data_IF_945830077839
#
_entry.id   IF_945830077839
#
_cell.length_a   1.000
_cell.length_b   1.000
_cell.length_c   1.000
_cell.angle_alpha   90.00
_cell.angle_beta   90.00
_cell.angle_gamma   90.00
#
_symmetry.space_group_name_H-M   'P 1'
#
loop_
_entity.id
_entity.type
_entity.pdbx_description
1 polymer ?
#
# COMPACT_ATOMS: atom_id res chain seq x y z
N UNK A 1 35.66 -0.59 62.67
CA UNK A 1 34.49 -0.52 61.32
C UNK A 1 35.18 -0.95 60.24
N UNK A 2 34.43 -1.61 59.43
CA UNK A 2 34.79 -1.85 58.31
C UNK A 2 33.70 -1.91 57.54
N UNK A 3 33.24 -0.78 56.20
CA UNK A 3 31.80 -0.43 55.52
C UNK A 3 32.02 -1.24 54.45
N UNK A 4 30.73 -2.04 53.92
CA UNK A 4 31.26 -2.76 53.02
C UNK A 4 30.08 -1.90 52.05
N UNK A 5 30.81 -1.75 50.92
CA UNK A 5 29.99 -1.18 50.04
C UNK A 5 28.57 -1.98 49.04
N UNK A 6 27.65 -1.23 49.23
CA UNK A 6 26.47 -1.51 48.85
C UNK A 6 26.28 -1.75 47.20
N UNK A 7 26.50 -2.65 46.49
CA UNK A 7 26.21 -2.50 44.95
C UNK A 7 24.58 -2.61 44.79
N UNK A 8 24.35 -1.49 44.46
CA UNK A 8 23.13 -1.30 43.43
C UNK A 8 23.19 -2.07 42.22
N UNK A 9 22.50 -3.05 42.23
CA UNK A 9 22.21 -3.40 40.85
C UNK A 9 20.71 -2.79 40.11
N UNK A 10 21.35 -1.67 39.62
CA UNK A 10 20.18 -1.00 38.58
C UNK A 10 19.74 -2.29 37.43
N UNK A 11 18.75 -2.69 37.47
CA UNK A 11 17.67 -3.56 36.83
C UNK A 11 17.43 -2.75 35.47
N UNK A 12 18.24 -2.43 34.53
CA UNK A 12 16.97 -2.08 33.25
C UNK A 12 16.14 -2.55 33.06
N UNK A 13 14.92 -2.49 33.44
CA UNK A 13 13.35 -3.11 32.56
C UNK A 13 13.76 -2.46 30.91
N UNK A 14 14.28 -2.90 30.41
CA UNK A 14 14.06 -2.77 28.50
C UNK A 14 12.71 -3.13 28.47
N UNK A 15 11.62 -2.54 28.98
CA UNK A 15 10.44 -2.60 27.89
C UNK A 15 10.65 -2.60 26.07
N UNK A 16 10.47 -4.37 26.20
CA UNK A 16 10.30 -3.96 24.61
C UNK A 16 9.07 -3.65 24.34
N UNK A 17 8.99 -2.26 23.50
CA UNK A 17 8.24 -2.01 22.94
C UNK A 17 7.99 -2.97 21.28
N UNK A 18 7.06 -3.60 21.86
CA UNK A 18 6.07 -4.54 20.85
C UNK A 18 5.76 -3.42 19.40
N UNK A 19 6.21 -3.27 18.82
CA UNK A 19 6.02 -2.65 17.39
C UNK A 19 5.17 -3.80 17.30
N UNK A 20 3.61 -3.13 17.14
CA UNK A 20 2.39 -3.38 16.27
C UNK A 20 2.83 -3.69 14.84
N UNK A 21 2.58 -4.60 14.02
CA UNK A 21 2.72 -4.64 13.02
C UNK A 21 1.72 -3.60 12.16
N UNK A 22 2.28 -3.24 10.71
CA UNK A 22 1.26 -1.56 10.20
C UNK A 22 0.36 -2.86 9.30
N UNK A 23 -0.42 -3.25 9.92
CA UNK A 23 -1.59 -4.41 9.15
C UNK A 23 -2.34 -3.42 8.71
N UNK A 24 -2.61 -3.19 7.17
CA UNK A 24 -3.53 -2.77 6.77
C UNK A 24 -4.78 -3.85 6.14
N UNK A 25 -6.54 -3.11 6.53
CA UNK A 25 -7.25 -3.82 6.25
C UNK A 25 -8.13 -3.39 5.50
N UNK A 26 -8.85 -4.74 4.85
CA UNK A 26 -9.57 -4.55 3.62
C UNK A 26 -10.52 -3.39 3.83
N UNK A 27 -11.30 -2.87 3.27
CA UNK A 27 -11.57 -1.36 3.70
C UNK A 27 -13.21 -2.14 2.45
N UNK A 28 -13.53 -3.40 2.07
CA UNK A 28 -14.46 -3.85 1.00
C UNK A 28 -15.29 -4.28 1.58
N UNK A 29 -16.52 -3.90 2.11
CA UNK A 29 -17.97 -4.27 3.01
C UNK A 29 -18.29 -5.65 2.19
N UNK A 30 -18.64 -5.54 1.30
CA UNK A 30 -18.98 -6.56 0.43
C UNK A 30 -18.11 -7.04 -0.68
N UNK A 31 -18.15 -8.72 -1.19
CA UNK A 31 -17.78 -8.88 -2.22
C UNK A 31 -18.08 -8.71 -3.78
N UNK A 32 -17.59 -7.85 -4.54
CA UNK A 32 -17.93 -7.65 -5.85
C UNK A 32 -17.41 -8.70 -7.43
N UNK A 33 -18.68 -8.65 -7.84
CA UNK A 33 -18.10 -8.87 -9.05
C UNK A 33 -17.72 -8.23 -10.52
N UNK A 34 -17.71 -6.98 -10.40
CA UNK A 34 -17.32 -5.81 -10.96
C UNK A 34 -15.83 -5.87 -11.46
N UNK A 35 -15.94 -5.74 -12.80
CA UNK A 35 -14.49 -6.17 -13.25
C UNK A 35 -14.08 -4.75 -13.84
N UNK A 36 -12.68 -4.82 -12.79
CA UNK A 36 -11.78 -3.50 -13.47
C UNK A 36 -11.60 -3.68 -15.15
N UNK A 37 -11.55 -2.23 -15.51
CA UNK A 37 -11.60 -2.24 -16.96
C UNK A 37 -10.35 -1.62 -17.51
N UNK A 38 -9.87 -0.49 -16.20
CA UNK A 38 -8.25 0.58 -16.72
C UNK A 38 -7.26 -0.57 -16.73
N UNK A 39 -6.93 -0.58 -17.72
CA UNK A 39 -5.56 -1.20 -18.14
C UNK A 39 -4.03 -0.70 -16.99
N UNK A 40 -4.57 0.23 -16.82
CA UNK A 40 -3.07 0.56 -15.76
C UNK A 40 -2.96 -0.24 -14.58
N UNK A 41 -4.37 -0.48 -13.87
CA UNK A 41 -4.28 -1.04 -12.48
C UNK A 41 -4.92 -2.67 -12.55
N UNK A 42 -5.61 -3.11 -13.97
CA UNK A 42 -4.71 -4.64 -13.92
C UNK A 42 -4.97 -4.96 -15.35
N UNK A 43 -4.61 -6.51 -15.84
CA UNK A 43 -4.56 -7.04 -16.57
C UNK A 43 -4.56 -8.67 -16.68
N UNK A 44 -5.87 -9.62 -16.94
CA UNK A 44 -5.37 -10.69 -16.81
C UNK A 44 -3.82 -11.23 -17.57
N UNK A 45 -3.59 -12.03 -16.15
CA UNK A 45 -2.01 -12.22 -16.12
C UNK A 45 -2.00 -13.99 -16.68
N UNK A 46 -2.95 -14.77 -16.53
CA UNK A 46 -2.87 -16.30 -16.65
C UNK A 46 -4.01 -16.96 -15.32
N UNK A 47 -3.65 -18.12 -15.61
CA UNK A 47 -4.33 -18.87 -14.20
C UNK A 47 -3.09 -18.63 -13.14
N UNK A 48 -3.75 -18.94 -11.95
CA UNK A 48 -3.00 -18.92 -10.76
C UNK A 48 -1.95 -17.38 -10.42
N UNK A 49 -2.33 -16.66 -11.27
CA UNK A 49 -1.41 -15.40 -10.85
C UNK A 49 -2.58 -14.09 -10.73
N UNK A 50 -2.42 -13.32 -9.60
CA UNK A 50 -3.29 -12.35 -9.21
C UNK A 50 -2.05 -10.51 -9.32
N UNK A 51 -2.83 -9.54 -9.18
CA UNK A 51 -2.64 -8.31 -9.63
C UNK A 51 -2.56 -7.50 -8.34
N UNK A 52 -1.37 -7.01 -7.65
CA UNK A 52 -1.14 -6.12 -6.65
C UNK A 52 -1.23 -4.76 -7.50
N UNK A 53 -1.85 -3.72 -7.13
CA UNK A 53 -1.98 -2.12 -7.92
C UNK A 53 -2.29 -1.23 -7.07
N UNK A 54 -1.85 -0.11 -7.49
CA UNK A 54 -2.13 1.36 -6.50
C UNK A 54 -2.35 2.18 -7.47
N UNK A 55 -3.65 2.57 -6.91
CA UNK A 55 -4.26 4.09 -7.43
C UNK A 55 -3.98 5.10 -6.62
N UNK A 56 -3.20 6.23 -7.20
CA UNK A 56 -3.35 7.50 -6.83
C UNK A 56 -4.39 8.39 -7.34
N UNK A 57 -4.76 9.22 -7.18
CA UNK A 57 -5.30 10.56 -7.45
C UNK A 57 -5.49 11.84 -6.42
N UNK A 58 -5.54 12.77 -7.58
CA UNK A 58 -5.29 14.02 -6.81
C UNK A 58 -6.42 15.08 -7.73
N UNK A 59 -7.26 15.68 -6.94
CA UNK A 59 -8.16 16.64 -7.53
C UNK A 59 -7.73 17.95 -7.60
N UNK A 60 -7.50 18.91 -8.06
CA UNK A 60 -7.47 20.33 -7.81
C UNK A 60 -8.22 21.10 -8.24
N UNK A 61 -9.17 21.31 -7.01
CA UNK A 61 -9.75 22.28 -6.93
C UNK A 61 -9.64 24.02 -6.99
N UNK A 62 -10.56 24.70 -7.87
CA UNK A 62 -10.13 25.63 -8.09
C UNK A 62 -10.28 26.60 -6.62
N UNK A 63 -9.57 26.76 -5.58
CA UNK A 63 -9.74 28.48 -4.28
C UNK A 63 -9.49 29.29 -4.79
N UNK A 64 -10.47 30.36 -4.17
CA UNK A 64 -9.82 31.74 -4.39
C UNK A 64 -8.94 32.53 -3.08
N UNK A 65 -7.66 31.87 -3.55
CA UNK A 65 -6.84 32.04 -2.37
C UNK A 65 -5.37 32.00 -3.36
N UNK A 66 -5.19 33.05 -3.84
CA UNK A 66 -4.28 33.71 -4.68
C UNK A 66 -2.72 33.78 -3.74
N UNK A 67 -2.73 33.21 -2.62
CA UNK A 67 -1.18 32.97 -1.81
C UNK A 67 -0.82 31.60 -1.74
N UNK A 68 -1.61 31.03 -1.82
CA UNK A 68 -1.47 29.07 -2.09
C UNK A 68 -1.37 28.48 -3.42
N UNK A 69 -0.88 28.16 -4.38
CA UNK A 69 -1.37 27.16 -5.44
C UNK A 69 -1.83 25.94 -5.63
N UNK A 70 -2.04 25.55 -4.37
CA UNK A 70 -2.27 23.94 -3.87
C UNK A 70 -3.70 23.64 -3.17
N UNK A 71 -3.79 25.54 -2.59
CA UNK A 71 -4.93 25.18 -1.98
C UNK A 71 -6.62 24.79 -2.68
N UNK A 72 -6.50 23.62 -1.99
CA UNK A 72 -7.75 22.64 -3.04
C UNK A 72 -7.23 21.46 -3.59
N UNK A 73 -6.22 21.23 -3.65
CA UNK A 73 -5.76 19.60 -3.60
C UNK A 73 -6.10 18.48 -2.92
N UNK A 74 -7.44 17.69 -3.31
CA UNK A 74 -7.56 17.03 -2.51
C UNK A 74 -6.84 15.36 -2.78
N UNK A 75 -6.05 14.41 -2.35
CA UNK A 75 -5.80 13.24 -2.93
C UNK A 75 -6.06 12.16 -2.33
N UNK A 76 -6.21 10.89 -3.46
CA UNK A 76 -6.43 9.85 -2.60
C UNK A 76 -5.18 8.68 -3.29
N UNK A 77 -5.21 7.66 -2.20
CA UNK A 77 -4.12 6.20 -2.47
C UNK A 77 -4.63 4.80 -2.15
N UNK A 78 -4.69 4.21 -3.23
CA UNK A 78 -5.19 2.81 -2.17
C UNK A 78 -4.64 2.04 -3.24
N UNK A 79 -4.43 0.66 -2.28
CA UNK A 79 -3.92 -0.64 -2.73
C UNK A 79 -4.97 -1.37 -3.24
N UNK A 80 -4.87 -2.19 -3.87
CA UNK A 80 -6.24 -3.11 -4.59
C UNK A 80 -5.52 -4.76 -4.93
N UNK A 81 -6.16 -5.29 -4.31
CA UNK A 81 -5.40 -6.73 -5.42
C UNK A 81 -6.75 -7.29 -5.97
N UNK A 82 -6.37 -7.40 -7.24
CA UNK A 82 -7.03 -8.02 -8.49
C UNK A 82 -7.18 -9.87 -8.11
N UNK A 83 -7.87 -10.34 -8.49
CA UNK A 83 -7.87 -11.99 -9.12
C UNK A 83 -7.33 -11.96 -10.65
N UNK A 84 -7.18 -13.01 -11.42
CA UNK A 84 -6.83 -13.27 -12.67
C UNK A 84 -7.23 -13.12 -13.85
N UNK A 85 -9.07 -12.58 -13.13
CA UNK A 85 -10.14 -11.78 -14.12
C UNK A 85 -10.18 -10.29 -13.87
N UNK A 86 -9.44 -9.50 -12.91
CA UNK A 86 -9.18 -8.50 -12.87
C UNK A 86 -10.74 -7.80 -11.78
N UNK A 87 -11.12 -9.14 -10.88
CA UNK A 87 -12.37 -8.42 -10.23
C UNK A 87 -11.55 -8.20 -8.53
N UNK A 88 -11.75 -7.17 -7.97
CA UNK A 88 -11.16 -6.54 -6.47
C UNK A 88 -11.58 -7.93 -5.57
N UNK A 89 -10.75 -8.24 -4.94
CA UNK A 89 -10.77 -9.23 -3.72
C UNK A 89 -9.86 -8.21 -2.27
N UNK A 90 -9.31 -7.27 -2.04
CA UNK A 90 -9.27 -6.09 -0.81
C UNK A 90 -8.71 -4.88 -2.15
N UNK A 91 -9.38 -3.97 -0.76
CA UNK A 91 -8.99 -2.43 -1.21
C UNK A 91 -8.72 -1.81 0.25
N UNK A 92 -7.33 -1.38 0.36
CA UNK A 92 -6.88 -0.83 1.61
C UNK A 92 -6.22 0.61 1.33
N UNK A 93 -5.72 1.09 2.23
CA UNK A 93 -5.29 2.55 2.63
C UNK A 93 -4.63 3.04 3.52
N UNK A 94 -3.59 3.56 3.83
CA UNK A 94 -3.18 3.87 4.90
C UNK A 94 -3.70 5.19 5.42
N UNK A 95 -4.68 5.84 4.69
CA UNK A 95 -5.22 7.26 5.06
C UNK A 95 -6.54 6.88 5.84
N UNK A 96 -6.71 5.75 6.15
CA UNK A 96 -8.24 5.69 6.09
C UNK A 96 -8.35 4.58 7.97
N UNK A 97 -7.06 4.74 8.73
CA UNK A 97 -6.94 3.58 9.46
C UNK A 97 -6.52 4.38 10.79
N UNK A 98 -5.78 5.85 10.68
CA UNK A 98 -5.11 6.23 11.67
C UNK A 98 -3.75 6.13 12.24
N UNK A 99 -3.11 4.89 10.90
CA UNK A 99 -1.88 3.99 11.36
C UNK A 99 -0.74 4.61 10.89
N UNK A 100 -0.23 5.71 11.66
CA UNK A 100 1.16 6.68 11.13
C UNK A 100 2.06 5.69 11.82
N UNK A 101 2.32 4.43 12.12
CA UNK A 101 3.15 3.57 12.19
C UNK A 101 4.25 3.02 10.98
N UNK A 102 3.99 3.44 9.28
CA UNK A 102 4.64 4.02 8.80
C UNK A 102 4.75 2.18 8.07
N UNK A 103 5.95 2.16 6.76
CA UNK A 103 6.63 0.82 6.61
C UNK A 103 7.46 0.35 7.32
N UNK A 104 7.05 -0.96 6.75
CA UNK A 104 6.32 -1.91 6.08
C UNK A 104 4.92 -1.88 6.62
N UNK A 105 4.12 -2.17 5.46
CA UNK A 105 2.83 -2.55 5.71
C UNK A 105 2.56 -3.46 5.36
N UNK A 106 1.34 -4.30 5.74
CA UNK A 106 1.36 -5.76 5.41
C UNK A 106 -0.37 -5.78 5.51
N UNK A 107 -0.71 -7.04 4.32
CA UNK A 107 -2.52 -7.22 4.22
C UNK A 107 -1.97 -8.64 4.10
N UNK A 108 -2.69 -9.33 5.21
CA UNK A 108 -3.22 -10.65 5.62
C UNK A 108 -4.15 -10.96 5.55
N UNK A 109 -5.38 -10.46 5.02
CA UNK A 109 -6.78 -10.46 5.31
C UNK A 109 -7.81 -11.22 4.17
N UNK A 110 -7.06 -11.41 2.82
CA UNK A 110 -7.41 -11.60 1.41
C UNK A 110 -7.80 -13.09 1.93
N UNK A 111 -7.29 -13.85 1.89
CA UNK A 111 -6.87 -15.24 2.29
C UNK A 111 -6.08 -15.54 1.09
N UNK A 112 -5.01 -15.23 0.70
CA UNK A 112 -3.90 -15.56 0.11
C UNK A 112 -2.75 -16.82 1.12
N UNK A 113 -2.30 -17.45 0.55
CA UNK A 113 -1.59 -18.47 1.44
C UNK A 113 -0.76 -17.85 2.23
N UNK A 114 0.29 -16.62 1.28
CA UNK A 114 1.16 -15.66 2.03
C UNK A 114 0.66 -14.08 2.43
N UNK A 115 1.48 -13.51 3.28
CA UNK A 115 0.82 -12.18 3.33
C UNK A 115 1.71 -10.74 1.82
N UNK A 116 1.04 -10.41 1.67
CA UNK A 116 1.75 -9.14 1.37
C UNK A 116 2.40 -8.17 2.20
N UNK A 117 3.74 -7.87 1.58
CA UNK A 117 4.14 -7.17 2.35
C UNK A 117 4.90 -5.50 1.93
N UNK A 118 4.37 -4.29 1.87
CA UNK A 118 4.74 -3.20 1.23
C UNK A 118 5.81 -2.49 2.13
N UNK A 119 7.17 -2.60 1.29
CA UNK A 119 8.32 -2.08 1.79
C UNK A 119 8.88 -0.53 1.32
N UNK A 120 8.17 -0.29 0.26
CA UNK A 120 8.43 1.18 -0.09
C UNK A 120 6.93 1.31 -0.96
N UNK A 121 7.04 3.15 -1.09
CA UNK A 121 5.91 3.36 -2.38
C UNK A 121 6.16 5.17 -2.20
N UNK A 122 5.94 5.24 -3.31
CA UNK A 122 6.04 6.90 -3.58
C UNK A 122 4.69 7.08 -4.36
N UNK A 123 3.57 7.56 -3.59
CA UNK A 123 2.14 8.27 -3.56
C UNK A 123 2.17 9.40 -5.08
N UNK A 124 3.58 10.07 -5.21
CA UNK A 124 3.31 11.40 -6.16
C UNK A 124 2.37 11.25 -7.22
N UNK A 125 1.65 12.04 -7.64
CA UNK A 125 1.22 11.68 -9.09
C UNK A 125 2.02 12.45 -10.26
N UNK A 126 2.81 11.16 -10.81
CA UNK A 126 3.39 11.39 -12.24
C UNK A 126 4.69 10.71 -11.59
N UNK A 127 5.05 10.23 -10.56
CA UNK A 127 6.24 9.04 -10.18
C UNK A 127 5.48 8.40 -9.06
N UNK A 128 4.46 7.83 -9.54
CA UNK A 128 3.90 6.15 -8.74
C UNK A 128 4.81 5.09 -8.69
N UNK A 129 5.53 4.77 -7.47
CA UNK A 129 5.69 3.53 -7.77
C UNK A 129 5.82 2.72 -6.12
N UNK A 130 5.98 1.21 -6.15
CA UNK A 130 5.67 0.16 -5.05
C UNK A 130 6.96 -0.66 -5.36
N UNK A 131 7.52 -1.09 -4.15
CA UNK A 131 7.93 -2.71 -4.26
C UNK A 131 6.89 -3.19 -2.51
N UNK A 132 6.89 -4.38 -3.12
CA UNK A 132 6.39 -5.34 -1.81
C UNK A 132 6.81 -6.71 -2.17
N UNK A 133 7.18 -7.43 -1.15
CA UNK A 133 7.35 -9.39 -1.00
C UNK A 133 5.75 -10.08 -0.83
N UNK A 134 5.98 -10.74 -1.55
CA UNK A 134 5.20 -11.72 -1.96
C UNK A 134 5.75 -13.17 -1.78
N UNK A 135 5.70 -14.14 -0.51
CA UNK A 135 6.23 -15.55 -0.56
C UNK A 135 8.10 -14.93 -0.18
N UNK A 136 8.72 -15.52 -1.19
CA UNK A 136 9.84 -15.38 -1.37
C UNK A 136 10.52 -14.39 -2.17
N UNK A 137 9.64 -13.82 -2.70
CA UNK A 137 9.44 -13.18 -4.35
C UNK A 137 9.26 -11.35 -3.88
N UNK A 138 9.84 -10.63 -4.69
CA UNK A 138 10.22 -9.14 -4.53
C UNK A 138 9.32 -8.69 -5.77
N UNK A 139 8.53 -7.98 -5.84
CA UNK A 139 7.72 -7.01 -6.76
C UNK A 139 8.05 -5.55 -6.73
N UNK A 140 8.66 -4.79 -8.05
CA UNK A 140 8.68 -3.21 -7.78
C UNK A 140 8.32 -3.03 -9.50
N UNK A 141 7.55 -1.43 -9.29
CA UNK A 141 7.94 -1.00 -10.69
C UNK A 141 8.70 -0.94 -11.19
N UNK A 142 8.67 -1.45 -12.92
CA UNK A 142 9.85 -1.89 -13.44
C UNK A 142 10.68 -2.72 -13.73
N UNK A 143 10.14 -3.77 -13.31
CA UNK A 143 10.96 -5.41 -13.03
C UNK A 143 9.25 -6.00 -13.53
N UNK A 144 9.92 -7.35 -13.96
CA UNK A 144 8.61 -8.01 -14.03
C UNK A 144 7.23 -8.32 -14.62
N UNK A 145 7.21 -6.99 -15.60
CA UNK A 145 6.01 -6.62 -16.76
C UNK A 145 5.37 -5.43 -15.73
N UNK A 146 5.84 -5.40 -14.21
CA UNK A 146 5.22 -4.25 -13.64
C UNK A 146 5.90 -2.72 -14.04
N UNK A 147 4.62 -2.11 -14.13
CA UNK A 147 4.03 -1.21 -15.01
C UNK A 147 3.42 0.02 -14.67
N UNK A 148 3.56 1.85 -14.26
CA UNK A 148 2.44 1.94 -14.11
C UNK A 148 1.65 3.41 -15.64
N UNK A 149 0.63 3.72 -15.46
CA UNK A 149 0.17 4.32 -16.34
C UNK A 149 -0.74 5.90 -16.49
N UNK A 150 -0.61 6.81 -16.77
CA UNK A 150 -1.83 7.54 -16.91
C UNK A 150 -3.02 7.40 -17.10
N UNK A 151 -3.98 7.83 -16.17
CA UNK A 151 -5.58 7.30 -15.49
C UNK A 151 -6.10 9.28 -15.47
N UNK A 152 -5.15 9.91 -16.00
CA UNK A 152 -5.48 11.83 -15.37
C UNK A 152 -6.64 12.12 -16.28
N UNK A 153 -7.87 12.42 -15.92
CA UNK A 153 -8.83 13.40 -17.23
C UNK A 153 -9.80 14.43 -15.94
N UNK A 154 -9.51 15.38 -17.39
CA UNK A 154 -9.76 16.98 -17.03
C UNK A 154 -8.98 17.42 -15.59
N UNK A 155 -9.12 17.38 -14.71
CA UNK A 155 -8.94 18.21 -13.43
C UNK A 155 -8.38 17.51 -12.62
N UNK A 156 -8.29 15.92 -12.46
CA UNK A 156 -8.11 15.20 -11.59
C UNK A 156 -6.53 14.52 -12.25
N UNK A 157 -5.60 14.84 -11.38
CA UNK A 157 -4.17 13.28 -12.15
C UNK A 157 -4.47 12.77 -11.52
N UNK A 158 -4.20 11.62 -12.18
CA UNK A 158 -4.32 9.94 -11.95
C UNK A 158 -3.23 9.05 -12.20
N UNK A 159 -3.12 8.50 -11.70
CA UNK A 159 -1.85 7.33 -11.33
C UNK A 159 -2.26 6.35 -11.27
N UNK A 160 -2.39 5.12 -12.01
CA UNK A 160 -2.49 3.46 -11.95
C UNK A 160 -1.35 2.76 -12.10
N UNK A 161 -0.53 2.04 -11.20
CA UNK A 161 0.61 1.32 -11.00
C UNK A 161 0.40 -0.24 -10.79
N UNK A 162 0.69 -1.06 -11.25
CA UNK A 162 0.60 -2.82 -11.17
C UNK A 162 1.47 -3.32 -11.34
N UNK A 163 1.74 -4.55 -10.84
CA UNK A 163 2.35 -5.97 -10.99
C UNK A 163 1.43 -6.94 -11.00
N UNK A 164 1.52 -8.02 -11.37
CA UNK A 164 1.16 -9.90 -11.53
C UNK A 164 2.46 -10.28 -10.06
N UNK A 165 1.72 -11.26 -9.56
CA UNK A 165 2.48 -12.25 -8.82
C UNK A 165 1.68 -13.55 -8.79
N UNK A 166 2.50 -14.62 -8.48
CA UNK A 166 1.88 -16.01 -8.34
C UNK A 166 1.23 -15.89 -7.18
N UNK A 167 -0.08 -16.92 -6.94
CA UNK A 167 -0.96 -16.63 -5.80
C UNK A 167 -0.20 -17.97 -5.11
N UNK A 168 0.69 -19.23 -5.48
CA UNK A 168 1.23 -19.82 -4.65
C UNK A 168 2.39 -19.65 -4.48
N UNK A 169 3.12 -18.55 -4.44
CA UNK A 169 4.79 -18.31 -4.66
C UNK A 169 5.34 -18.77 -5.99
#
# INVERSE_FOLDING_TARGET
>A
MIAQPLKFAALLAIAGLVSADCDLHNTMTEPTDEVETREALCKPQGADSWTFAMDVSEVAVPTFNGGNALAGVAGNRAFIVYDNYCVPKGIYSPDNEGNDCGIPWWINDIGLPYDIKITSVNTDVGDGYFNFGYSDGAYMIGENGATCGDLSDGLEAEVGCKTGFPVNG
#
